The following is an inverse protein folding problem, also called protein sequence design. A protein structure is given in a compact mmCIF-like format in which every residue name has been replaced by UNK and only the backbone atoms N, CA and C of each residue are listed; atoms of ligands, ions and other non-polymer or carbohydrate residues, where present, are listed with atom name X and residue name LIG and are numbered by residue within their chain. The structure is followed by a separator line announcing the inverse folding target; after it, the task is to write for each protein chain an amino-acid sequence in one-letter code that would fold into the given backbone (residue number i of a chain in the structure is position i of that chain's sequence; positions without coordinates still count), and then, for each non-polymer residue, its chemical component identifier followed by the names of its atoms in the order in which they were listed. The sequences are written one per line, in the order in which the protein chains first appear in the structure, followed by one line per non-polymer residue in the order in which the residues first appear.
data_IF_806911692326
#
_entry.id   IF_806911692326
#
_cell.length_a   1.000
_cell.length_b   1.000
_cell.length_c   1.000
_cell.angle_alpha   90.00
_cell.angle_beta   90.00
_cell.angle_gamma   90.00
#
_symmetry.space_group_name_H-M   'P 1'
#
loop_
_entity.id
_entity.type
_entity.pdbx_description
1 polymer ?
#
# COMPACT_ATOMS: atom_id res chain seq x y z
N UNK A 1 -16.65 -30.81 2.26
CA UNK A 1 -18.26 -29.70 3.13
C UNK A 1 -18.21 -28.41 2.20
N UNK A 2 -19.26 -28.35 1.62
CA UNK A 2 -19.58 -26.50 0.45
C UNK A 2 -19.50 -25.74 1.92
N UNK A 3 -18.91 -24.83 1.74
CA UNK A 3 -18.65 -23.61 2.51
C UNK A 3 -19.61 -22.88 2.29
N UNK A 4 -19.76 -21.86 3.17
CA UNK A 4 -21.13 -20.84 3.29
C UNK A 4 -20.82 -19.86 1.98
N UNK A 5 -19.74 -19.61 1.44
CA UNK A 5 -19.24 -18.93 0.36
C UNK A 5 -19.63 -19.67 -1.05
N UNK A 6 -19.59 -20.80 -1.25
CA UNK A 6 -20.14 -21.94 -2.04
C UNK A 6 -21.54 -22.32 -3.08
N UNK A 7 -21.95 -20.88 -1.63
CA UNK A 7 -23.60 -21.09 -1.81
C UNK A 7 -23.97 -20.35 -2.60
N UNK A 8 -23.29 -19.16 -2.73
CA UNK A 8 -23.17 -17.76 -3.09
C UNK A 8 -23.23 -17.16 -4.71
N UNK A 9 -24.04 -16.18 -5.17
CA UNK A 9 -24.40 -16.13 -6.46
C UNK A 9 -22.82 -15.53 -6.86
N UNK A 10 -22.29 -15.92 -8.10
CA UNK A 10 -21.64 -15.45 -8.67
C UNK A 10 -21.15 -13.72 -9.04
N UNK A 11 -22.10 -13.41 -9.01
CA UNK A 11 -21.98 -11.37 -8.86
C UNK A 11 -21.37 -11.26 -7.59
N UNK A 12 -22.42 -12.09 -6.21
CA UNK A 12 -21.62 -11.51 -4.89
C UNK A 12 -20.04 -11.76 -4.70
N UNK A 13 -20.11 -13.44 -4.96
CA UNK A 13 -18.50 -13.65 -4.94
C UNK A 13 -17.63 -12.39 -5.77
N UNK A 14 -17.93 -11.96 -6.99
CA UNK A 14 -16.93 -11.36 -7.45
C UNK A 14 -17.17 -10.01 -6.25
N UNK A 15 -18.18 -9.33 -6.04
CA UNK A 15 -18.30 -8.16 -5.20
C UNK A 15 -17.48 -8.46 -4.26
N UNK A 16 -17.95 -9.45 -3.46
CA UNK A 16 -16.38 -9.42 -2.48
C UNK A 16 -15.34 -9.83 -2.98
N UNK A 17 -14.89 -10.57 -3.57
CA UNK A 17 -13.57 -10.37 -4.09
C UNK A 17 -13.05 -9.23 -4.14
N UNK A 18 -13.50 -8.34 -5.35
CA UNK A 18 -12.90 -7.05 -5.37
C UNK A 18 -13.33 -6.03 -4.31
N UNK A 19 -13.93 -6.30 -3.36
CA UNK A 19 -13.80 -5.57 -1.61
C UNK A 19 -12.49 -6.22 -1.19
N UNK A 20 -11.95 -7.37 -1.34
CA UNK A 20 -10.76 -7.65 -0.30
C UNK A 20 -9.66 -7.33 -1.10
N UNK A 21 -8.58 -6.94 0.76
CA UNK A 21 -7.31 -7.42 0.24
C UNK A 21 -6.73 -8.00 -0.67
N UNK A 22 -5.29 -7.78 -1.30
CA UNK A 22 -4.66 -8.26 -2.32
C UNK A 22 -4.40 -10.23 -1.10
N UNK A 23 -3.84 -9.45 0.04
CA UNK A 23 -3.50 -10.62 0.87
C UNK A 23 -4.76 -11.78 0.85
N UNK A 24 -5.76 -11.10 1.28
CA UNK A 24 -7.00 -11.76 1.41
C UNK A 24 -7.23 -13.06 0.36
N UNK A 25 -7.63 -12.15 -0.60
CA UNK A 25 -7.28 -12.84 -2.01
C UNK A 25 -6.67 -14.13 -2.45
N UNK A 26 -5.27 -13.29 -2.11
CA UNK A 26 -4.46 -14.35 -2.67
C UNK A 26 -4.57 -15.54 -1.70
N UNK A 27 -4.87 -16.05 -0.20
CA UNK A 27 -5.27 -16.78 1.02
C UNK A 27 -6.65 -17.64 0.13
N UNK A 28 -7.75 -16.53 -0.52
CA UNK A 28 -8.40 -17.36 -0.93
C UNK A 28 -8.59 -18.47 -2.13
N UNK A 29 -7.27 -17.90 -2.90
CA UNK A 29 -6.72 -18.71 -3.92
C UNK A 29 -6.40 -20.19 -3.33
N UNK A 30 -6.18 -20.13 -2.24
CA UNK A 30 -5.29 -21.65 -1.97
C UNK A 30 -6.48 -22.17 -1.15
N UNK A 31 -7.38 -21.73 -0.43
CA UNK A 31 -8.48 -23.01 -0.04
C UNK A 31 -9.23 -23.82 -0.82
N UNK A 32 -9.40 -23.97 -1.90
CA UNK A 32 -9.78 -24.78 -2.78
C UNK A 32 -10.33 -24.22 -3.97
N UNK A 33 -10.17 -25.09 -5.32
CA UNK A 33 -10.28 -25.06 -6.67
C UNK A 33 -11.10 -23.92 -7.27
N UNK A 34 -12.20 -24.27 -6.57
CA UNK A 34 -13.64 -23.26 -6.99
C UNK A 34 -13.15 -21.69 -6.43
N UNK A 35 -12.92 -21.57 -5.30
CA UNK A 35 -12.48 -20.22 -5.31
C UNK A 35 -11.43 -19.41 -5.72
N UNK A 36 -10.18 -20.40 -6.33
CA UNK A 36 -8.90 -20.27 -7.25
C UNK A 36 -9.40 -19.73 -8.75
N UNK A 37 -10.27 -20.46 -8.98
CA UNK A 37 -11.17 -20.49 -10.53
C UNK A 37 -12.17 -19.11 -10.31
N UNK A 38 -12.62 -19.62 -9.60
CA UNK A 38 -13.78 -17.51 -9.05
C UNK A 38 -12.76 -16.68 -9.36
N UNK A 39 -11.38 -16.21 -8.32
CA UNK A 39 -10.55 -15.32 -8.18
C UNK A 39 -9.95 -15.22 -9.68
N UNK A 40 -9.77 -16.13 -10.15
CA UNK A 40 -9.13 -16.22 -11.31
C UNK A 40 -9.28 -16.12 -12.94
N UNK A 41 -11.23 -15.74 -13.12
CA UNK A 41 -11.92 -15.70 -13.92
C UNK A 41 -12.21 -13.94 -13.90
N UNK A 42 -12.04 -13.20 -12.85
CA UNK A 42 -12.18 -11.81 -12.79
C UNK A 42 -10.86 -11.04 -13.67
N UNK A 43 -11.94 -10.23 -14.11
CA UNK A 43 -11.03 -9.70 -15.48
C UNK A 43 -10.29 -8.39 -14.46
N UNK A 44 -10.30 -7.76 -13.24
CA UNK A 44 -9.79 -7.04 -12.68
C UNK A 44 -8.46 -7.80 -12.78
N UNK A 45 -8.38 -9.12 -11.97
CA UNK A 45 -7.23 -9.75 -11.14
C UNK A 45 -7.12 -10.26 -12.74
N UNK A 46 -7.09 -10.71 -13.48
CA UNK A 46 -6.23 -11.06 -14.63
C UNK A 46 -5.45 -10.31 -15.22
N UNK A 47 -5.67 -8.88 -15.46
CA UNK A 47 -5.56 -7.37 -15.64
C UNK A 47 -4.16 -7.03 -14.90
N UNK A 48 -4.30 -7.09 -13.72
CA UNK A 48 -3.36 -7.12 -12.80
C UNK A 48 -2.14 -7.83 -12.75
N UNK A 49 -2.55 -9.41 -12.96
CA UNK A 49 -1.72 -10.41 -13.24
C UNK A 49 -0.83 -10.12 -14.44
N UNK A 50 -1.56 -9.63 -15.28
CA UNK A 50 -0.83 -9.52 -16.56
C UNK A 50 0.11 -7.97 -16.67
N UNK A 51 -0.24 -7.27 -16.08
CA UNK A 51 0.25 -6.20 -16.43
C UNK A 51 1.48 -5.43 -15.00
N UNK A 52 0.93 -6.06 -13.97
CA UNK A 52 1.61 -5.34 -12.60
C UNK A 52 1.53 -6.66 -11.61
N UNK A 53 2.54 -7.49 -12.18
CA UNK A 53 2.53 -8.83 -11.33
C UNK A 53 3.56 -8.73 -10.29
N UNK A 54 4.78 -7.57 -10.70
CA UNK A 54 5.73 -7.57 -10.25
C UNK A 54 5.34 -6.38 -9.18
N UNK A 55 4.22 -5.62 -8.86
CA UNK A 55 3.79 -4.95 -7.89
C UNK A 55 2.67 -5.47 -7.07
N UNK A 56 2.25 -7.18 -7.13
CA UNK A 56 1.57 -8.04 -6.59
C UNK A 56 2.29 -8.32 -5.82
N UNK A 57 3.64 -8.78 -6.16
CA UNK A 57 4.73 -9.31 -5.41
C UNK A 57 5.54 -8.34 -4.60
N UNK A 58 5.65 -7.03 -4.76
CA UNK A 58 6.22 -6.13 -3.85
C UNK A 58 5.43 -6.02 -2.56
N UNK A 59 4.03 -5.96 -2.88
CA UNK A 59 3.08 -5.51 -1.67
C UNK A 59 2.74 -7.11 -1.30
N UNK A 60 3.29 -7.64 -1.04
CA UNK A 60 3.27 -9.24 -0.52
C UNK A 60 4.33 -9.14 0.24
N UNK A 61 5.76 -9.14 -0.46
CA UNK A 61 6.94 -8.67 0.31
C UNK A 61 6.75 -7.74 1.30
N UNK A 62 6.47 -6.73 1.12
CA UNK A 62 6.55 -5.56 2.24
C UNK A 62 5.10 -5.94 3.20
N UNK A 63 4.19 -6.61 2.81
CA UNK A 63 3.20 -6.51 3.68
C UNK A 63 2.32 -5.39 3.51
N UNK A 64 2.47 -4.53 2.38
CA UNK A 64 1.49 -3.97 2.52
C UNK A 64 0.09 -4.06 1.59
N UNK A 65 0.12 -5.05 1.04
CA UNK A 65 -0.77 -6.02 0.17
C UNK A 65 -2.30 -6.50 1.35
N UNK A 66 -2.28 -6.31 2.68
CA UNK A 66 -2.92 -6.13 3.05
C UNK A 66 -3.97 -4.21 3.38
N UNK A 67 -3.44 -3.04 2.62
CA UNK A 67 -3.93 -1.99 2.62
C UNK A 67 -4.68 -1.58 1.63
N UNK A 68 -4.47 -2.34 0.33
CA UNK A 68 -4.80 -2.30 -0.77
C UNK A 68 -5.98 -3.59 -1.27
N UNK A 69 -7.05 -3.11 -1.82
CA UNK A 69 -8.14 -4.09 -2.02
C UNK A 69 -7.84 -4.21 -4.05
N UNK A 70 -8.28 -5.20 -4.24
CA UNK A 70 -8.47 -5.76 -5.67
C UNK A 70 -9.07 -4.44 -6.59
N UNK A 71 -10.06 -3.65 -6.19
CA UNK A 71 -11.23 -2.57 -6.59
C UNK A 71 -9.74 -1.66 -6.78
N UNK A 72 -9.42 -1.04 -5.64
CA UNK A 72 -7.88 0.08 -5.53
C UNK A 72 -7.03 0.00 -6.18
N UNK A 73 -6.39 -1.46 -6.43
CA UNK A 73 -5.73 -1.60 -7.35
C UNK A 73 -5.94 -1.77 -8.84
N UNK A 74 -6.88 -2.20 -9.14
CA UNK A 74 -7.68 -1.96 -10.61
C UNK A 74 -7.38 -0.67 -10.98
N UNK A 75 -8.18 0.22 -10.05
CA UNK A 75 -8.43 1.51 -10.76
C UNK A 75 -7.40 2.17 -10.50
N UNK A 76 -6.06 1.94 -9.67
CA UNK A 76 -4.65 2.48 -9.96
C UNK A 76 -4.01 1.96 -11.34
N UNK A 77 -4.49 0.80 -11.52
CA UNK A 77 -3.84 0.52 -12.96
C UNK A 77 -4.43 1.29 -14.32
N UNK A 78 -5.71 1.58 -14.19
CA UNK A 78 -6.81 2.01 -15.20
C UNK A 78 -6.49 3.68 -14.94
N UNK A 79 -6.14 4.16 -14.31
CA UNK A 79 -5.50 5.30 -14.00
C UNK A 79 -4.35 5.80 -14.53
N UNK A 80 -4.20 6.87 -15.50
CA UNK A 80 -2.49 7.72 -16.03
C UNK A 80 -2.36 8.88 -15.42
N UNK A 81 -3.18 9.55 -14.75
CA UNK A 81 -2.73 11.01 -13.98
C UNK A 81 -2.09 10.57 -12.56
N UNK A 82 -1.18 11.40 -12.17
CA UNK A 82 -0.48 11.75 -10.98
C UNK A 82 -1.94 12.13 -10.44
N UNK A 83 -1.61 12.23 -8.90
CA UNK A 83 -2.39 12.29 -8.11
C UNK A 83 -2.19 13.22 -7.75
N UNK A 84 -1.24 14.04 -7.82
CA UNK A 84 -0.75 15.05 -6.66
C UNK A 84 -0.54 16.32 -8.05
N UNK A 85 -0.33 16.04 -9.56
CA UNK A 85 -0.38 17.11 -10.63
C UNK A 85 -0.88 16.36 -12.00
N UNK A 86 -1.13 17.07 -13.12
CA UNK A 86 -2.11 16.88 -14.04
C UNK A 86 -1.33 16.09 -14.92
N UNK A 87 0.21 15.95 -15.04
CA UNK A 87 1.06 15.08 -15.04
C UNK A 87 0.69 13.51 -15.39
N UNK A 88 1.47 12.72 -16.35
CA UNK A 88 1.35 11.38 -16.14
C UNK A 88 2.06 10.60 -15.19
N UNK A 89 1.17 9.48 -14.17
CA UNK A 89 1.50 9.08 -13.07
C UNK A 89 2.60 7.74 -13.42
N UNK A 90 3.43 7.73 -13.78
CA UNK A 90 4.45 6.24 -14.21
C UNK A 90 4.51 5.49 -13.08
N UNK A 91 4.52 6.04 -11.68
CA UNK A 91 5.11 5.56 -10.21
C UNK A 91 3.89 5.11 -9.94
N UNK A 92 3.63 3.81 -8.87
CA UNK A 92 2.87 4.12 -7.52
C UNK A 92 3.46 3.81 -6.32
N UNK A 93 3.31 4.69 -5.73
CA UNK A 93 3.84 4.93 -4.18
C UNK A 93 3.41 4.16 -2.91
N UNK A 94 3.88 3.09 -3.20
CA UNK A 94 3.38 1.88 -2.35
C UNK A 94 3.14 2.15 -0.94
N UNK A 95 3.92 3.08 -0.08
CA UNK A 95 2.87 3.08 1.65
C UNK A 95 1.97 3.50 1.27
N UNK A 96 1.71 4.93 0.59
CA UNK A 96 -0.16 5.36 0.33
C UNK A 96 -0.62 5.01 -0.22
N UNK A 97 -0.39 4.43 -1.21
CA UNK A 97 -1.28 3.58 -2.41
C UNK A 97 -1.40 4.75 -3.22
N UNK A 98 -0.75 5.85 -3.87
CA UNK A 98 -0.69 6.89 -4.39
C UNK A 98 -0.55 6.86 -6.19
N UNK A 99 -0.70 7.17 -6.54
CA UNK A 99 -0.06 7.28 -8.35
C UNK A 99 0.51 8.37 -8.32
N UNK A 100 1.97 8.62 -8.50
CA UNK A 100 2.49 9.21 -8.86
C UNK A 100 3.77 9.52 -10.39
N UNK A 101 3.83 10.81 -10.40
CA UNK A 101 5.34 10.96 -11.63
C UNK A 101 6.33 11.49 -11.14
N UNK A 102 7.06 11.12 -11.60
CA UNK A 102 8.83 11.12 -11.31
C UNK A 102 9.16 12.78 -10.78
N UNK A 103 8.44 14.05 -11.22
CA UNK A 103 8.49 14.98 -10.90
C UNK A 103 7.99 15.14 -9.55
N UNK A 104 6.92 14.94 -8.96
CA UNK A 104 6.46 14.93 -8.03
C UNK A 104 7.13 13.95 -7.07
N UNK A 105 7.71 12.67 -7.38
CA UNK A 105 8.32 11.88 -6.36
C UNK A 105 9.93 12.72 -6.34
N UNK A 106 10.36 13.11 -7.07
CA UNK A 106 11.68 13.36 -7.00
C UNK A 106 11.83 15.21 -6.11
N UNK A 107 10.65 16.18 -6.21
CA UNK A 107 10.27 17.13 -5.57
C UNK A 107 10.40 17.36 -4.43
N UNK A 108 9.77 15.49 -3.64
CA UNK A 108 9.97 15.55 -2.30
C UNK A 108 8.48 16.04 -1.76
N UNK A 109 7.48 15.60 -2.12
CA UNK A 109 6.29 16.53 -2.15
C UNK A 109 5.80 15.48 -0.46
N UNK A 110 5.58 16.31 0.08
CA UNK A 110 4.96 15.39 1.69
C UNK A 110 4.08 14.58 2.05
N UNK A 111 3.17 14.49 0.83
CA UNK A 111 2.70 12.66 0.46
C UNK A 111 2.94 12.01 0.24
N UNK A 112 4.94 11.87 -0.12
CA UNK A 112 5.42 10.95 -0.75
C UNK A 112 6.80 11.06 0.01
N UNK A 113 6.92 11.58 1.23
CA UNK A 113 8.20 11.11 2.17
C UNK A 113 7.42 10.66 3.35
N UNK A 114 8.93 9.65 3.16
CA UNK A 114 8.74 8.41 3.64
C UNK A 114 10.09 8.50 4.92
N UNK A 115 9.66 8.70 6.47
CA UNK A 115 10.86 8.84 7.43
C UNK A 115 11.34 7.79 8.34
N UNK A 116 12.15 7.48 9.10
CA UNK A 116 12.41 6.56 10.36
C UNK A 116 11.61 6.85 11.48
N UNK A 117 10.63 6.02 12.05
CA UNK A 117 9.85 6.70 13.34
C UNK A 117 11.08 7.05 14.60
N UNK A 118 12.09 6.68 14.33
CA UNK A 118 13.14 7.35 14.93
C UNK A 118 13.21 8.85 14.95
N UNK A 119 13.54 8.57 13.67
CA UNK A 119 13.68 10.41 13.10
C UNK A 119 12.50 11.37 13.53
N UNK A 120 11.43 10.88 13.17
CA UNK A 120 10.08 11.52 13.04
C UNK A 120 9.90 11.70 15.11
N UNK A 121 10.17 11.07 16.02
CA UNK A 121 10.29 11.12 17.26
C UNK A 121 11.72 12.26 17.45
N UNK A 122 12.59 12.58 16.81
CA UNK A 122 13.19 13.40 17.12
C UNK A 122 12.76 14.96 16.41
N UNK A 123 12.39 14.87 15.66
CA UNK A 123 12.12 15.96 15.40
C UNK A 123 10.59 16.80 15.94
N UNK A 124 9.34 15.88 15.73
CA UNK A 124 8.37 16.01 16.08
C UNK A 124 8.30 15.51 18.07
N UNK A 125 9.34 16.08 18.62
CA UNK A 125 9.26 15.74 20.12
C UNK A 125 8.37 15.69 20.89
N UNK A 126 7.23 16.65 20.72
CA UNK A 126 5.21 16.92 21.15
C UNK A 126 4.71 15.59 20.69
N UNK A 127 4.68 14.47 19.95
CA UNK A 127 4.33 13.44 19.80
C UNK A 127 4.67 12.63 20.83
N UNK A 128 3.21 12.21 21.40
CA UNK A 128 3.48 11.45 22.43
C UNK A 128 3.28 9.54 21.69
N UNK A 129 3.89 8.82 22.86
CA UNK A 129 4.15 7.80 22.62
C UNK A 129 2.82 6.75 21.99
N UNK A 130 1.60 7.47 22.28
CA UNK A 130 0.23 6.53 21.47
C UNK A 130 0.25 6.85 20.17
N UNK A 131 0.20 8.56 19.93
CA UNK A 131 0.35 8.85 18.75
C UNK A 131 1.54 8.02 17.50
N UNK A 132 3.00 7.89 18.11
CA UNK A 132 3.42 7.66 17.04
C UNK A 132 3.13 6.13 17.15
N UNK A 133 2.48 5.23 17.78
CA UNK A 133 2.00 3.94 17.94
C UNK A 133 0.62 3.98 16.71
N UNK A 134 -0.27 4.63 16.67
CA UNK A 134 -1.04 4.89 15.67
C UNK A 134 -0.30 4.90 14.26
N UNK A 135 0.83 5.40 13.63
CA UNK A 135 1.10 5.92 12.41
C UNK A 135 1.53 4.84 11.50
N UNK A 136 0.54 4.49 10.80
CA UNK A 136 1.01 3.07 9.48
C UNK A 136 2.28 3.43 9.29
N UNK A 137 2.65 2.68 10.32
CA UNK A 137 4.44 2.22 9.89
C UNK A 137 4.79 1.15 9.18
N UNK A 138 5.84 0.59 8.26
CA UNK A 138 6.50 -0.18 7.60
C UNK A 138 7.49 -0.54 7.88
N UNK A 139 8.22 -1.78 7.63
CA UNK A 139 9.23 -2.42 7.64
C UNK A 139 9.74 -2.54 6.46
N UNK A 140 10.87 -1.61 5.94
CA UNK A 140 11.81 -1.91 5.00
C UNK A 140 12.30 -3.09 4.57
N UNK A 141 12.22 -3.73 3.38
CA UNK A 141 13.75 -4.74 3.07
C UNK A 141 14.42 -4.50 2.81
N UNK A 142 16.17 -5.40 3.15
CA UNK A 142 16.94 -4.87 2.71
C UNK A 142 17.23 -5.17 1.34
N UNK A 143 18.58 -4.11 0.94
CA UNK A 143 18.48 -4.26 -0.67
C UNK A 143 19.06 -2.76 -1.11
N UNK A 144 19.40 -2.71 -2.58
CA UNK A 144 19.69 -1.98 -3.11
C UNK A 144 18.34 -0.82 -3.63
N UNK A 145 18.52 0.05 -2.91
CA UNK A 145 17.16 0.63 -3.28
C UNK A 145 17.49 2.45 -4.39
N UNK A 146 18.61 2.63 -4.29
CA UNK A 146 19.39 3.69 -5.05
C UNK A 146 19.90 3.49 -5.92
N UNK A 147 20.11 4.14 -7.08
CA UNK A 147 21.03 4.35 -7.82
C UNK A 147 22.52 5.16 -7.44
N UNK A 148 22.79 5.44 -5.90
CA UNK A 148 23.71 5.21 -5.56
C UNK A 148 24.26 4.18 -5.02
N UNK A 149 25.04 3.46 -5.43
CA UNK A 149 25.65 2.05 -4.74
C UNK A 149 26.22 2.39 -3.41
N UNK A 150 26.66 3.26 -2.76
CA UNK A 150 27.28 3.45 -1.10
C UNK A 150 26.76 3.62 -0.27
N UNK A 151 25.62 2.73 -0.12
CA UNK A 151 24.34 2.82 1.10
C UNK A 151 23.38 1.61 0.40
N UNK A 152 23.99 0.30 1.13
CA UNK A 152 22.75 -0.83 0.85
C UNK A 152 22.10 -0.73 2.66
N UNK A 153 20.96 -0.78 2.61
CA UNK A 153 20.92 -1.45 4.02
C UNK A 153 20.68 -2.47 4.16
N UNK A 154 21.11 -2.55 5.20
CA UNK A 154 21.52 -4.75 5.71
C UNK A 154 20.41 -4.59 6.85
N UNK A 155 19.70 -3.90 7.57
CA UNK A 155 19.00 -4.04 8.34
C UNK A 155 17.24 -3.27 8.07
N UNK A 156 16.31 -4.08 8.24
CA UNK A 156 15.10 -3.10 8.29
C UNK A 156 14.93 -2.48 9.40
N UNK A 157 14.25 -1.42 9.26
CA UNK A 157 14.10 -0.29 9.90
C UNK A 157 12.74 0.03 9.62
N UNK A 158 11.94 0.35 10.31
CA UNK A 158 10.95 0.85 10.61
C UNK A 158 10.42 2.32 10.14
N UNK A 159 9.68 2.51 8.80
CA UNK A 159 8.93 3.72 8.31
C UNK A 159 7.88 4.38 8.75
N UNK A 160 7.63 5.28 8.67
CA UNK A 160 5.88 5.95 8.74
C UNK A 160 5.70 7.51 7.62
N UNK A 161 4.77 7.65 7.20
CA UNK A 161 4.60 9.11 6.37
C UNK A 161 4.91 10.23 7.28
N UNK A 162 5.25 10.71 7.08
CA UNK A 162 5.74 12.26 7.11
C UNK A 162 4.59 13.07 7.55
N UNK A 163 3.61 12.98 6.45
CA UNK A 163 2.40 13.59 6.31
C UNK A 163 1.80 13.68 7.67
N UNK A 164 1.21 12.04 7.89
CA UNK A 164 0.79 11.46 9.03
C UNK A 164 1.11 11.94 10.42
N UNK A 165 2.60 12.00 10.46
CA UNK A 165 3.30 12.10 11.54
C UNK A 165 2.98 13.75 11.76
N UNK A 166 2.92 14.92 11.10
CA UNK A 166 2.62 15.96 11.40
C UNK A 166 1.18 15.87 11.25
N UNK A 167 -0.03 15.34 11.06
CA UNK A 167 -1.14 15.82 11.18
C UNK A 167 -1.40 15.29 12.91
N UNK A 168 -1.12 14.68 13.15
CA UNK A 168 -1.23 13.39 14.53
C UNK A 168 -0.63 14.66 15.35
N UNK A 169 0.63 15.45 15.39
CA UNK A 169 1.44 16.92 15.90
C UNK A 169 0.26 17.63 15.76
N UNK A 170 -0.08 18.34 14.76
CA UNK A 170 -1.31 19.50 14.95
C UNK A 170 -2.72 19.23 15.57
N UNK A 171 -2.94 18.02 15.84
CA UNK A 171 -4.47 17.73 16.30
C UNK A 171 -3.96 17.48 17.95
N UNK A 172 -2.52 16.96 18.20
CA UNK A 172 -2.06 17.12 19.57
C UNK A 172 -2.33 18.87 20.26
N UNK A 173 -1.71 19.40 19.59
CA UNK A 173 -1.56 20.87 20.07
C UNK A 173 -2.80 21.59 20.15
N UNK A 174 -3.75 21.24 19.09
CA UNK A 174 -5.16 21.74 19.24
C UNK A 174 -6.38 21.56 20.23
N UNK A 175 -5.52 20.00 21.10
CA UNK A 175 -6.15 19.21 22.08
C UNK A 175 -5.52 19.58 23.52
N UNK A 176 -4.85 20.59 23.44
CA UNK A 176 -4.20 21.02 24.42
C UNK A 176 -4.88 22.54 25.16
N UNK A 177 -5.64 22.88 24.11
CA UNK A 177 -6.43 24.20 24.43
C UNK A 177 -7.77 24.48 24.68
#
# INVERSE_FOLDING_TARGET
GDGALDRLPQELLNNIFLSLDIRSLTKCRQVNLRLRQAVDSLSEYQAICTHALNVVCALLRTRLARNVSLFDFYQALCTKNCDLCPRFGGFIFLPTWRRCCFMCLRSGDLELQMQTVVAIRHQLSLLSVAAIRQLSSFKTLPGLYSLDEGSVPKARVVIAPVEQAMKAAEEQQEGVQ
#
